data_IF_569703741303
#
_entry.id   IF_569703741303
#
_cell.length_a   1.000
_cell.length_b   1.000
_cell.length_c   1.000
_cell.angle_alpha   90.00
_cell.angle_beta   90.00
_cell.angle_gamma   90.00
#
_symmetry.space_group_name_H-M   'P 1'
#
loop_
_entity.id
_entity.type
_entity.pdbx_description
1 polymer ?
#
# COMPACT_ATOMS: atom_id res chain seq x y z
N UNK A 1 4.27 -12.52 38.61
CA UNK A 1 4.77 -13.25 37.34
C UNK A 1 3.72 -13.86 36.56
N UNK A 2 3.65 -13.68 35.51
CA UNK A 2 2.60 -14.20 34.63
C UNK A 2 2.96 -14.20 33.01
N UNK A 3 3.04 -15.82 32.80
CA UNK A 3 3.82 -15.99 31.60
C UNK A 3 2.34 -15.90 30.34
N UNK A 4 2.41 -14.81 29.76
CA UNK A 4 1.87 -15.05 28.76
C UNK A 4 2.22 -15.87 27.50
N UNK A 5 1.56 -16.86 27.85
CA UNK A 5 1.13 -18.00 26.57
C UNK A 5 1.17 -17.31 24.96
N UNK A 6 2.10 -17.05 23.98
CA UNK A 6 1.54 -16.86 22.67
C UNK A 6 1.37 -17.37 22.31
N UNK A 7 0.26 -17.41 21.71
CA UNK A 7 -0.79 -18.81 20.75
C UNK A 7 0.74 -18.59 19.73
N UNK A 8 0.72 -19.95 19.62
CA UNK A 8 1.51 -20.64 18.35
C UNK A 8 0.42 -20.27 17.11
N UNK A 9 0.74 -19.76 16.19
CA UNK A 9 0.47 -19.44 14.54
C UNK A 9 0.18 -20.88 14.57
N UNK A 10 -1.10 -21.57 13.58
CA UNK A 10 -1.71 -22.48 13.13
C UNK A 10 -0.52 -22.91 11.83
N UNK A 11 0.05 -24.14 12.43
CA UNK A 11 1.46 -24.88 12.00
C UNK A 11 1.04 -24.79 9.97
N UNK A 12 2.10 -23.56 9.36
CA UNK A 12 1.95 -24.04 8.47
C UNK A 12 1.28 -22.11 8.21
N UNK A 13 1.23 -21.37 8.84
CA UNK A 13 0.76 -19.44 8.00
C UNK A 13 2.25 -18.72 7.94
N UNK A 14 1.87 -18.16 7.20
CA UNK A 14 2.92 -17.15 6.78
C UNK A 14 2.48 -15.93 6.95
N UNK A 15 3.15 -14.98 7.75
CA UNK A 15 2.77 -13.92 8.22
C UNK A 15 3.79 -12.62 6.76
N UNK A 16 2.97 -11.81 6.70
CA UNK A 16 3.92 -10.72 5.74
C UNK A 16 3.16 -9.39 6.10
N UNK A 17 4.20 -8.86 6.99
CA UNK A 17 3.98 -7.33 7.41
C UNK A 17 4.71 -6.39 6.31
N UNK A 18 3.74 -5.26 6.35
CA UNK A 18 3.85 -4.40 4.79
C UNK A 18 3.07 -3.07 5.37
N UNK A 19 3.55 -2.13 4.60
CA UNK A 19 3.03 -1.11 4.60
C UNK A 19 3.01 0.05 3.30
N UNK A 20 2.06 1.12 3.34
CA UNK A 20 1.85 2.09 2.76
C UNK A 20 2.25 3.57 3.06
N UNK A 21 2.45 4.56 2.06
CA UNK A 21 2.88 5.81 2.63
C UNK A 21 3.34 6.62 1.23
N UNK A 22 2.71 7.59 1.31
CA UNK A 22 2.63 8.79 0.80
C UNK A 22 3.87 9.85 1.17
N UNK A 23 4.91 9.94 0.26
CA UNK A 23 5.81 10.48 0.96
C UNK A 23 5.72 11.97 0.82
N UNK A 24 4.83 12.76 0.10
CA UNK A 24 4.96 13.88 -0.33
C UNK A 24 6.61 14.36 -1.27
N UNK A 25 6.82 13.73 -1.73
CA UNK A 25 7.91 13.83 -3.06
C UNK A 25 9.16 13.92 -2.22
N UNK A 26 9.01 13.24 -0.77
CA UNK A 26 10.32 14.07 0.27
C UNK A 26 10.28 15.38 0.59
N UNK A 27 9.23 16.10 0.38
CA UNK A 27 9.23 17.24 0.95
C UNK A 27 9.72 17.66 2.48
N UNK A 28 8.84 17.23 2.83
CA UNK A 28 8.95 17.41 4.51
C UNK A 28 10.05 16.29 5.49
N UNK A 29 10.80 14.72 4.69
CA UNK A 29 11.12 13.94 5.14
C UNK A 29 12.22 13.72 4.12
N UNK A 30 13.52 12.93 4.58
CA UNK A 30 14.65 12.21 4.33
C UNK A 30 14.28 10.76 4.13
N UNK A 31 15.06 9.73 3.01
CA UNK A 31 14.66 8.49 3.43
C UNK A 31 15.21 7.79 4.63
N UNK A 32 16.11 8.53 5.49
CA UNK A 32 16.92 8.39 7.01
C UNK A 32 15.61 8.28 8.21
N UNK A 33 15.09 9.08 8.11
CA UNK A 33 13.79 9.14 8.47
C UNK A 33 12.67 8.67 8.70
N UNK A 34 12.39 8.20 7.13
CA UNK A 34 11.34 7.60 6.82
C UNK A 34 11.77 5.62 7.38
N UNK A 35 13.20 5.65 6.86
CA UNK A 35 13.72 4.45 7.86
C UNK A 35 13.57 4.02 9.32
N UNK A 36 14.09 4.93 9.95
CA UNK A 36 14.17 5.31 11.24
C UNK A 36 12.56 5.25 11.73
N UNK A 37 11.66 5.19 11.32
CA UNK A 37 9.90 5.64 11.38
C UNK A 37 9.70 4.34 11.59
N UNK A 38 10.05 3.36 10.52
CA UNK A 38 9.36 1.92 10.09
C UNK A 38 10.41 0.81 10.79
N UNK A 39 11.41 1.07 11.66
CA UNK A 39 12.16 0.21 11.98
C UNK A 39 11.76 -0.89 13.07
N UNK A 40 10.80 -0.28 14.07
CA UNK A 40 10.07 -0.85 14.96
C UNK A 40 9.09 -1.90 14.02
N UNK A 41 8.57 -1.85 13.13
CA UNK A 41 7.63 -2.61 12.40
C UNK A 41 7.84 -3.98 11.79
N UNK A 42 9.51 -4.18 11.08
CA UNK A 42 10.41 -5.28 10.57
C UNK A 42 9.01 -5.75 10.11
N UNK A 43 9.24 -4.44 8.64
CA UNK A 43 8.35 -5.06 7.44
C UNK A 43 8.96 -5.65 6.58
N UNK A 44 8.23 -6.59 5.54
CA UNK A 44 9.29 -7.24 4.42
C UNK A 44 8.91 -6.15 3.44
N UNK A 45 8.16 -5.58 3.26
CA UNK A 45 7.53 -5.22 2.10
C UNK A 45 7.21 -3.52 1.99
N UNK A 46 7.43 -2.70 2.01
CA UNK A 46 6.69 -1.09 1.79
C UNK A 46 6.61 -1.19 0.40
N UNK A 47 5.38 -0.36 -0.04
CA UNK A 47 4.65 0.76 -0.58
C UNK A 47 4.93 1.95 -0.49
N UNK A 48 5.92 2.51 -1.51
CA UNK A 48 5.18 4.32 -1.37
C UNK A 48 4.77 4.82 -2.20
N UNK A 49 4.63 5.98 -1.76
CA UNK A 49 3.44 7.15 -3.25
C UNK A 49 3.85 8.24 -3.23
N UNK A 50 4.17 8.63 -4.29
CA UNK A 50 4.76 10.39 -4.60
C UNK A 50 5.76 10.14 -4.22
N UNK A 51 6.86 9.26 -4.48
CA UNK A 51 8.57 9.11 -4.38
C UNK A 51 9.34 10.14 -5.05
N UNK A 52 10.38 10.98 -4.93
CA UNK A 52 11.05 11.56 -5.94
C UNK A 52 12.29 10.29 -7.02
N UNK A 53 12.15 11.15 -7.95
CA UNK A 53 13.04 10.56 -8.91
C UNK A 53 14.47 10.37 -8.09
N UNK A 54 14.81 8.96 -8.98
CA UNK A 54 16.89 8.90 -8.14
C UNK A 54 16.77 7.10 -6.96
N UNK A 55 17.39 7.56 -6.22
CA UNK A 55 17.59 6.04 -5.52
C UNK A 55 16.60 6.43 -3.82
N UNK A 56 16.05 7.16 -3.49
CA UNK A 56 15.00 7.38 -2.30
C UNK A 56 14.69 6.53 -1.76
N UNK A 57 14.21 5.25 -2.57
CA UNK A 57 13.37 4.35 -1.89
C UNK A 57 14.89 3.33 -1.53
N UNK A 58 15.55 3.39 -2.27
CA UNK A 58 16.71 2.57 -2.11
C UNK A 58 17.97 2.72 -0.66
N UNK A 59 17.56 4.43 -0.60
CA UNK A 59 18.26 4.93 0.68
C UNK A 59 17.42 4.37 2.17
N UNK A 60 15.83 4.35 1.38
CA UNK A 60 14.76 4.05 2.74
C UNK A 60 15.21 2.72 3.39
N UNK A 61 15.55 1.79 2.16
CA UNK A 61 15.90 0.30 2.28
C UNK A 61 17.54 -0.06 3.22
N UNK A 62 18.66 0.76 2.67
CA UNK A 62 19.59 0.82 3.18
C UNK A 62 19.46 1.01 4.78
N UNK A 63 18.39 1.78 5.25
CA UNK A 63 18.55 2.28 7.06
C UNK A 63 17.98 0.88 7.24
N UNK A 64 16.71 0.02 6.59
CA UNK A 64 15.91 -0.86 7.05
C UNK A 64 16.95 -2.54 6.92
N UNK A 65 17.95 -2.53 6.15
CA UNK A 65 18.24 -2.98 5.64
C UNK A 65 17.50 -4.36 4.74
N UNK A 66 16.96 -3.59 3.89
CA UNK A 66 15.86 -4.01 2.93
C UNK A 66 16.87 -3.62 1.56
N UNK A 67 17.29 -4.66 0.84
CA UNK A 67 17.96 -4.65 -0.15
C UNK A 67 17.43 -4.55 -1.76
N UNK A 68 16.31 -4.55 -1.74
CA UNK A 68 15.90 -4.86 -3.10
C UNK A 68 14.43 -3.45 -3.27
N UNK A 69 13.99 -2.86 -4.23
CA UNK A 69 13.58 -1.54 -4.60
C UNK A 69 13.18 -1.39 -5.54
N UNK A 70 12.25 -1.70 -6.54
CA UNK A 70 11.87 -0.84 -7.72
C UNK A 70 10.85 0.56 -7.97
N UNK A 71 11.13 1.34 -8.55
CA UNK A 71 10.98 2.26 -8.95
C UNK A 71 9.53 2.81 -10.29
N UNK A 72 8.72 2.52 -10.20
CA UNK A 72 8.13 3.16 -11.73
C UNK A 72 8.57 3.93 -12.21
N UNK A 73 7.91 4.38 -13.52
CA UNK A 73 9.18 5.26 -14.75
C UNK A 73 7.78 5.81 -14.54
N UNK A 74 6.37 6.38 -14.37
CA UNK A 74 5.34 6.65 -14.83
C UNK A 74 4.96 7.50 -13.62
N UNK A 75 5.17 9.08 -14.11
CA UNK A 75 4.90 9.88 -12.38
C UNK A 75 3.37 10.45 -12.48
N UNK A 76 2.80 10.44 -11.31
CA UNK A 76 1.25 10.69 -11.89
C UNK A 76 0.94 12.14 -11.96
N UNK A 77 0.12 12.25 -12.77
CA UNK A 77 -0.60 13.58 -12.48
C UNK A 77 0.73 14.24 -14.00
N UNK A 78 0.98 13.81 -14.34
CA UNK A 78 2.24 14.52 -14.96
C UNK A 78 3.57 15.58 -14.23
N UNK A 79 3.66 15.43 -12.56
CA UNK A 79 4.57 15.81 -11.47
C UNK A 79 5.58 15.23 -12.06
N UNK A 80 6.69 15.68 -11.63
CA UNK A 80 7.85 15.50 -12.08
C UNK A 80 8.40 14.30 -10.89
N UNK A 81 7.74 14.30 -9.45
CA UNK A 81 8.35 13.30 -8.08
C UNK A 81 7.24 12.88 -7.86
N UNK A 82 5.87 12.26 -8.35
CA UNK A 82 4.72 11.41 -7.84
C UNK A 82 5.18 10.23 -8.44
N UNK A 83 6.58 9.67 -8.33
CA UNK A 83 6.34 7.96 -8.59
C UNK A 83 5.67 6.83 -7.72
N UNK A 84 5.70 5.87 -7.92
CA UNK A 84 5.12 4.87 -6.97
C UNK A 84 6.45 3.57 -7.12
N UNK A 85 6.71 3.52 -5.65
CA UNK A 85 8.18 2.30 -5.62
C UNK A 85 7.56 1.02 -4.60
N UNK A 86 8.38 0.17 -4.89
CA UNK A 86 7.93 -1.06 -3.65
C UNK A 86 9.90 -1.47 -3.37
N UNK A 87 10.00 -1.54 -2.37
CA UNK A 87 10.77 -1.71 -1.47
C UNK A 87 10.36 -3.05 -0.59
N UNK A 88 11.59 -4.15 -0.84
CA UNK A 88 11.44 -5.33 -0.18
C UNK A 88 12.59 -5.98 0.55
N UNK A 89 12.51 -6.72 1.54
CA UNK A 89 13.59 -7.98 2.36
C UNK A 89 13.62 -8.82 1.32
N UNK A 90 13.19 -9.62 0.49
CA UNK A 90 13.14 -10.77 -0.24
C UNK A 90 13.53 -10.35 -1.94
N UNK A 91 14.37 -11.00 -2.66
CA UNK A 91 14.20 -10.72 -4.33
C UNK A 91 13.02 -10.76 -4.63
N UNK A 92 13.44 -9.64 -6.22
CA UNK A 92 12.16 -9.72 -6.71
C UNK A 92 12.28 -10.77 -7.58
N UNK A 93 11.22 -11.51 -8.31
CA UNK A 93 11.45 -12.62 -8.92
C UNK A 93 10.55 -11.86 -10.30
N UNK A 94 9.76 -10.92 -10.19
CA UNK A 94 9.32 -10.29 -11.37
C UNK A 94 8.84 -9.01 -11.01
N UNK A 95 9.22 -7.95 -11.96
CA UNK A 95 8.50 -6.19 -11.75
C UNK A 95 8.11 -5.92 -12.68
N UNK A 96 6.62 -4.93 -12.63
CA UNK A 96 5.93 -4.39 -13.84
C UNK A 96 5.27 -2.97 -13.35
N UNK A 97 5.55 -2.09 -14.39
CA UNK A 97 4.79 -1.59 -14.07
C UNK A 97 3.03 -1.29 -15.00
N UNK A 98 2.23 -1.07 -14.89
CA UNK A 98 0.60 -1.06 -15.55
C UNK A 98 0.16 0.35 -15.55
N UNK A 99 -0.17 0.69 -16.93
CA UNK A 99 -0.62 2.30 -16.56
C UNK A 99 -2.08 2.20 -16.60
N UNK A 100 -2.65 2.87 -15.90
CA UNK A 100 -3.98 3.07 -15.18
C UNK A 100 -4.53 4.02 -15.63
N UNK A 101 -4.22 5.24 -17.06
CA UNK A 101 -4.10 6.47 -17.37
C UNK A 101 -5.53 6.49 -17.69
N UNK A 102 -6.71 6.71 -17.62
CA UNK A 102 -7.88 7.00 -18.13
C UNK A 102 -8.94 8.07 -18.80
N UNK A 103 -9.39 8.33 -19.97
CA UNK A 103 -9.45 9.64 -20.94
C UNK A 103 -9.85 10.95 -19.64
N UNK A 104 -11.12 9.98 -19.49
CA UNK A 104 -12.09 10.95 -18.40
C UNK A 104 -11.30 11.55 -17.18
N UNK A 105 -10.11 11.11 -17.14
CA UNK A 105 -8.77 11.91 -15.76
C UNK A 105 -8.15 12.58 -16.43
N UNK A 106 -7.95 13.13 -17.00
CA UNK A 106 -6.75 13.98 -18.45
C UNK A 106 -5.92 14.93 -16.53
N UNK A 107 -6.23 15.40 -16.35
CA UNK A 107 -5.78 16.08 -14.97
C UNK A 107 -5.37 14.77 -13.90
N UNK A 108 -5.18 14.02 -14.42
CA UNK A 108 -4.37 13.17 -13.27
C UNK A 108 -3.35 11.53 -14.70
N UNK A 109 -3.70 12.15 -15.56
CA UNK A 109 -2.88 11.12 -16.42
C UNK A 109 -1.40 12.08 -16.88
N UNK A 110 -0.39 11.16 -16.64
CA UNK A 110 -0.53 9.80 -16.26
C UNK A 110 -1.03 8.74 -15.13
N UNK A 111 -1.51 7.52 -15.17
CA UNK A 111 -1.65 7.61 -13.97
C UNK A 111 -0.87 5.68 -14.11
N UNK A 112 -0.25 5.11 -13.09
CA UNK A 112 -0.02 3.93 -13.15
C UNK A 112 0.09 2.89 -12.16
N UNK A 113 -0.04 1.77 -11.40
CA UNK A 113 0.30 0.88 -10.68
C UNK A 113 1.64 -0.08 -10.62
N UNK A 114 2.72 -0.03 -9.48
CA UNK A 114 3.58 -0.67 -9.93
C UNK A 114 3.51 -1.97 -9.21
N UNK A 115 3.90 -3.09 -9.72
CA UNK A 115 3.62 -4.84 -9.19
C UNK A 115 5.13 -4.85 -9.07
N UNK A 116 5.32 -5.93 -7.74
CA UNK A 116 6.42 -6.67 -7.65
C UNK A 116 5.92 -7.70 -7.02
N UNK A 117 6.64 -9.23 -7.85
CA UNK A 117 6.41 -10.37 -6.83
C UNK A 117 7.48 -10.79 -6.25
N UNK A 118 7.79 -11.39 -4.83
CA UNK A 118 8.31 -12.00 -3.71
C UNK A 118 8.02 -13.13 -3.14
N UNK A 119 8.83 -13.86 -2.78
CA UNK A 119 8.57 -15.02 -2.04
C UNK A 119 8.80 -14.18 -0.57
N UNK A 120 8.20 -14.55 0.28
CA UNK A 120 7.72 -14.44 1.67
C UNK A 120 7.91 -15.93 2.48
N UNK A 121 9.07 -16.68 3.20
CA UNK A 121 8.78 -17.62 3.58
C UNK A 121 8.55 -18.93 2.82
N UNK A 122 9.48 -18.81 1.32
CA UNK A 122 9.51 -19.38 0.31
C UNK A 122 8.12 -19.71 -0.57
N UNK A 123 6.95 -18.91 -0.82
CA UNK A 123 6.10 -18.45 -0.80
C UNK A 123 5.39 -17.28 -1.39
N UNK A 124 5.45 -17.17 -3.27
CA UNK A 124 5.15 -16.44 -4.18
C UNK A 124 4.08 -15.26 -3.43
N UNK A 125 3.64 -13.94 -3.78
CA UNK A 125 3.19 -12.97 -3.27
C UNK A 125 3.44 -12.05 -4.09
N UNK A 126 2.16 -11.26 -4.52
CA UNK A 126 2.17 -10.02 -5.23
C UNK A 126 1.89 -9.01 -4.83
N UNK A 127 2.92 -7.74 -4.73
CA UNK A 127 2.62 -6.44 -4.47
C UNK A 127 1.87 -5.59 -5.60
N UNK A 128 1.34 -4.55 -5.29
CA UNK A 128 0.78 -3.45 -6.26
C UNK A 128 0.90 -2.17 -5.20
N UNK A 129 1.52 -1.70 -5.75
CA UNK A 129 2.01 0.39 -4.40
C UNK A 129 1.59 0.95 -5.57
N UNK A 130 0.03 1.93 -5.40
CA UNK A 130 -0.85 2.85 -6.44
C UNK A 130 -0.69 4.03 -5.82
N UNK A 131 -0.96 5.08 -6.63
CA UNK A 131 -1.34 6.41 -6.27
C UNK A 131 -2.47 6.93 -7.34
N UNK A 132 -4.05 6.77 -7.59
CA UNK A 132 -5.03 6.97 -7.79
C UNK A 132 -5.68 8.12 -7.19
N UNK A 133 -6.79 8.79 -8.57
CA UNK A 133 -7.59 9.70 -8.84
C UNK A 133 -8.70 9.44 -7.70
N UNK A 134 -9.13 10.46 -7.15
CA UNK A 134 -11.01 10.22 -6.35
C UNK A 134 -11.94 9.77 -7.17
N UNK A 135 -12.34 9.01 -6.88
CA UNK A 135 -13.79 8.09 -7.73
C UNK A 135 -14.84 8.78 -7.58
N UNK A 136 -15.76 10.00 -7.10
CA UNK A 136 -17.15 10.95 -6.77
C UNK A 136 -18.09 10.22 -7.79
N UNK A 137 -18.62 8.97 -8.40
CA UNK A 137 -19.74 8.88 -8.97
C UNK A 137 -19.98 7.30 -9.62
N UNK A 138 -20.92 6.94 -9.33
CA UNK A 138 -21.03 5.18 -10.00
C UNK A 138 -20.67 5.40 -11.35
N UNK A 139 -20.22 5.84 -12.27
CA UNK A 139 -20.22 6.26 -13.71
C UNK A 139 -18.52 6.12 -13.99
N UNK A 140 -17.25 6.36 -12.93
CA UNK A 140 -16.38 6.83 -12.58
C UNK A 140 -15.63 5.17 -13.26
N UNK A 141 -15.54 5.10 -14.66
CA UNK A 141 -14.87 4.02 -14.66
C UNK A 141 -13.23 4.14 -15.06
N UNK A 142 -12.67 5.56 -13.67
CA UNK A 142 -11.79 5.68 -13.07
C UNK A 142 -10.54 4.40 -13.21
N UNK A 143 -9.41 5.05 -12.57
CA UNK A 143 -8.01 4.19 -12.19
C UNK A 143 -8.35 3.06 -11.13
N UNK A 144 -9.45 2.86 -10.78
CA UNK A 144 -9.88 2.08 -9.72
C UNK A 144 -10.75 0.44 -10.64
N UNK A 145 -11.47 1.23 -11.36
CA UNK A 145 -11.53 0.34 -12.50
C UNK A 145 -10.95 -0.65 -12.98
N UNK A 146 -9.68 0.37 -13.83
CA UNK A 146 -8.52 -0.26 -15.04
C UNK A 146 -8.16 -1.42 -14.22
N UNK A 147 -7.55 -0.85 -12.93
CA UNK A 147 -7.02 -2.11 -12.30
C UNK A 147 -7.88 -3.06 -11.73
N UNK A 148 -8.82 -3.07 -11.05
CA UNK A 148 -9.62 -4.51 -11.00
C UNK A 148 -10.28 -4.98 -12.17
N UNK A 149 -10.95 -4.47 -13.62
CA UNK A 149 -10.78 -5.33 -14.53
C UNK A 149 -9.67 -5.78 -15.77
N UNK A 150 -8.70 -4.73 -15.47
CA UNK A 150 -7.54 -5.18 -16.60
C UNK A 150 -6.34 -5.65 -16.24
N UNK A 151 -5.67 -5.27 -14.64
CA UNK A 151 -4.71 -5.66 -14.14
C UNK A 151 -4.96 -6.80 -13.36
N UNK A 152 -5.89 -6.63 -12.36
CA UNK A 152 -5.67 -7.29 -11.31
C UNK A 152 -6.36 -9.66 -11.97
N UNK A 153 -7.13 -9.26 -12.41
CA UNK A 153 -7.63 -10.34 -13.07
C UNK A 153 -6.88 -11.51 -14.01
N UNK A 154 -5.20 -10.55 -14.51
CA UNK A 154 -4.16 -11.10 -15.24
C UNK A 154 -3.10 -11.81 -13.90
N UNK A 155 -3.67 -11.54 -12.59
CA UNK A 155 -2.52 -12.31 -12.00
C UNK A 155 -2.48 -13.52 -11.49
N UNK A 156 -1.31 -14.36 -11.11
CA UNK A 156 -1.55 -16.22 -11.44
C UNK A 156 -1.51 -16.28 -10.05
N UNK A 157 -0.70 -15.56 -9.38
CA UNK A 157 -1.23 -15.69 -7.44
C UNK A 157 -3.00 -15.53 -7.26
N UNK A 158 -3.28 -16.16 -5.95
CA UNK A 158 -4.34 -15.80 -5.36
C UNK A 158 -3.61 -14.71 -4.27
N UNK A 159 -2.43 -15.00 -3.90
CA UNK A 159 -2.06 -14.14 -2.72
C UNK A 159 -1.60 -12.65 -3.10
N UNK A 160 -2.28 -12.13 -3.46
CA UNK A 160 -1.96 -9.95 -3.66
C UNK A 160 -2.41 -9.47 -2.86
N UNK A 161 -1.54 -8.43 -2.67
CA UNK A 161 -2.04 -7.53 -2.04
C UNK A 161 -1.54 -6.23 -2.81
N UNK A 162 -2.17 -4.71 -2.39
CA UNK A 162 -2.59 -4.18 -3.11
C UNK A 162 -3.26 -2.82 -2.03
N UNK A 163 -1.86 -2.04 -2.19
CA UNK A 163 -1.68 -0.90 -1.36
C UNK A 163 -1.22 0.59 -1.63
N UNK A 164 -1.43 1.44 -0.58
CA UNK A 164 -0.94 2.97 -1.48
C UNK A 164 -2.40 3.60 -1.15
N UNK A 165 -1.96 5.02 -1.48
CA UNK A 165 -3.09 6.07 -1.72
C UNK A 165 -3.88 6.22 -2.84
N UNK A 166 -4.85 5.71 -2.37
CA UNK A 166 -6.30 5.88 -3.01
C UNK A 166 -7.16 7.08 -2.92
N UNK A 167 -6.99 7.72 -2.62
CA UNK A 167 -7.69 9.11 -2.64
C UNK A 167 -9.02 8.86 -2.53
N UNK A 168 -9.63 7.66 -2.02
CA UNK A 168 -11.05 7.24 -1.57
C UNK A 168 -11.09 6.73 -0.22
N UNK A 169 -12.36 6.97 0.27
CA UNK A 169 -12.81 6.47 1.60
C UNK A 169 -13.33 5.01 0.90
N UNK A 170 -13.82 3.62 2.37
CA UNK A 170 -14.07 2.83 2.33
C UNK A 170 -15.44 3.57 2.58
N UNK A 171 -16.04 2.61 1.30
CA UNK A 171 -17.69 3.05 0.57
C UNK A 171 -17.48 3.74 -0.22
N UNK A 172 -16.82 4.71 -1.15
CA UNK A 172 -16.53 5.16 -2.28
C UNK A 172 -16.63 4.43 -3.57
N UNK A 173 -16.88 4.39 -4.32
CA UNK A 173 -17.42 3.73 -5.29
C UNK A 173 -15.99 2.94 -5.92
N UNK A 174 -14.84 3.54 -5.84
CA UNK A 174 -13.85 3.18 -6.45
C UNK A 174 -13.49 1.96 -5.12
N UNK A 175 -13.69 1.72 -4.03
CA UNK A 175 -13.27 0.90 -2.76
C UNK A 175 -14.20 -0.26 -3.00
N UNK A 176 -15.63 0.35 -3.30
CA UNK A 176 -16.41 -0.94 -3.66
C UNK A 176 -16.42 -1.46 -4.70
N UNK A 177 -15.76 -1.03 -6.14
CA UNK A 177 -15.68 -1.91 -7.32
C UNK A 177 -14.09 -3.01 -6.91
N UNK A 178 -12.93 -2.54 -6.10
CA UNK A 178 -12.01 -3.82 -5.44
C UNK A 178 -12.61 -4.66 -4.75
N UNK A 179 -13.48 -4.48 -3.86
CA UNK A 179 -14.39 -5.32 -2.79
C UNK A 179 -14.91 -6.33 -3.41
N UNK A 180 -15.71 -5.69 -4.64
CA UNK A 180 -16.80 -6.54 -5.46
C UNK A 180 -16.08 -7.17 -6.40
N UNK A 181 -14.52 -7.52 -6.64
CA UNK A 181 -13.54 -7.92 -6.89
C UNK A 181 -12.72 -8.59 -6.33
N UNK A 182 -12.91 -9.05 -5.20
CA UNK A 182 -12.53 -10.34 -4.13
C UNK A 182 -11.56 -9.81 -3.16
N UNK A 183 -11.74 -8.23 -3.29
CA UNK A 183 -10.54 -7.52 -2.35
C UNK A 183 -11.48 -7.06 -1.01
N UNK A 184 -10.47 -7.41 0.00
CA UNK A 184 -10.92 -7.06 1.42
C UNK A 184 -9.78 -5.92 1.88
N UNK A 185 -10.35 -4.81 2.41
CA UNK A 185 -9.22 -3.86 3.32
C UNK A 185 -9.03 -4.53 5.02
N UNK A 186 -7.91 -4.37 5.13
CA UNK A 186 -7.71 -4.65 6.41
C UNK A 186 -8.21 -3.99 7.72
N UNK A 187 -8.61 -2.70 7.32
CA UNK A 187 -9.46 -2.21 8.22
C UNK A 187 -10.34 -3.15 8.90
N UNK A 188 -11.15 -3.53 7.94
CA UNK A 188 -12.43 -4.24 8.14
C UNK A 188 -11.64 -5.57 9.06
N UNK A 189 -10.89 -6.65 8.77
CA UNK A 189 -10.30 -7.28 9.88
C UNK A 189 -10.28 -6.97 11.68
N UNK A 190 -9.41 -6.01 10.65
CA UNK A 190 -8.91 -5.13 12.44
C UNK A 190 -9.96 -4.37 13.27
N UNK A 191 -11.35 -4.43 12.75
CA UNK A 191 -12.25 -3.40 13.07
C UNK A 191 -12.46 -2.07 13.58
N UNK A 192 -11.40 -1.47 13.01
CA UNK A 192 -11.01 0.15 13.07
C UNK A 192 -12.27 0.81 12.35
N UNK A 193 -12.82 1.63 12.67
CA UNK A 193 -13.80 2.73 12.55
C UNK A 193 -12.96 3.88 11.78
N UNK A 194 -13.02 3.65 10.64
CA UNK A 194 -11.81 4.54 9.27
C UNK A 194 -12.37 5.86 9.40
N UNK A 195 -14.30 5.83 9.79
CA UNK A 195 -15.16 7.34 9.58
C UNK A 195 -14.56 8.18 11.02
N UNK A 196 -14.00 7.55 11.93
CA UNK A 196 -13.07 8.09 13.07
C UNK A 196 -11.62 8.54 12.46
N UNK A 197 -11.16 8.53 11.57
CA UNK A 197 -9.78 8.35 11.51
C UNK A 197 -9.28 9.21 10.12
N UNK A 198 -8.25 9.51 10.04
CA UNK A 198 -7.44 9.78 8.83
C UNK A 198 -6.45 10.20 8.35
N UNK A 199 -6.16 10.15 7.38
CA UNK A 199 -4.64 9.91 6.78
C UNK A 199 -3.88 10.45 5.77
N UNK A 200 -5.16 11.83 5.63
CA UNK A 200 -4.43 13.06 5.32
C UNK A 200 -4.29 14.11 5.83
N UNK A 201 -4.01 14.95 5.50
CA UNK A 201 -3.31 16.26 5.80
C UNK A 201 -2.72 16.41 7.93
N UNK A 202 -1.93 15.18 7.72
CA UNK A 202 -1.45 14.96 8.89
C UNK A 202 -0.29 16.32 9.10
N UNK A 203 0.45 16.70 8.37
CA UNK A 203 1.49 18.42 8.86
C UNK A 203 0.37 19.43 9.15
N UNK A 204 -0.88 19.09 9.45
CA UNK A 204 -1.88 20.22 9.47
C UNK A 204 -3.43 20.19 9.88
N UNK A 205 -3.31 18.94 11.07
CA UNK A 205 -4.49 17.85 11.60
C UNK A 205 -5.43 19.12 12.07
N UNK A 206 -5.70 20.74 11.57
CA UNK A 206 -6.11 21.27 12.08
C UNK A 206 -7.87 21.49 10.95
N UNK A 207 -7.06 21.22 9.77
CA UNK A 207 -8.00 21.91 8.49
C UNK A 207 -8.75 20.75 7.94
N UNK A 208 -9.27 20.61 7.29
CA UNK A 208 -10.84 19.46 6.69
C UNK A 208 -9.62 18.92 6.07
N UNK A 209 -9.75 17.33 6.26
CA UNK A 209 -9.17 16.01 6.12
C UNK A 209 -10.13 15.43 4.73
N UNK A 210 -9.30 14.23 4.25
CA UNK A 210 -10.03 13.57 3.60
C UNK A 210 -10.43 12.14 3.94
N UNK A 211 -10.31 12.15 5.01
CA UNK A 211 -10.20 11.25 5.98
C UNK A 211 -9.61 9.93 5.83
N UNK A 212 -9.81 8.46 5.92
CA UNK A 212 -8.81 7.55 5.49
C UNK A 212 -8.87 7.12 4.33
N UNK A 213 -7.69 7.81 3.74
CA UNK A 213 -7.58 7.84 1.55
C UNK A 213 -6.46 6.62 1.60
N UNK A 214 -5.44 6.07 2.67
CA UNK A 214 -4.21 5.06 1.97
C UNK A 214 -4.91 3.70 3.05
N UNK A 215 -4.63 2.90 2.18
CA UNK A 215 -5.49 1.53 2.62
C UNK A 215 -4.73 0.49 1.92
N UNK A 216 -4.21 -0.84 2.45
CA UNK A 216 -4.00 -1.63 2.51
C UNK A 216 -5.12 -3.07 2.08
N UNK A 217 -5.39 -3.48 1.06
CA UNK A 217 -5.89 -4.70 0.62
C UNK A 217 -5.62 -6.34 0.14
N UNK A 218 -6.21 -7.39 0.56
CA UNK A 218 -5.84 -8.28 0.38
C UNK A 218 -7.13 -9.00 -0.38
N UNK A 219 -6.81 -9.99 -1.58
CA UNK A 219 -7.42 -11.01 -2.40
C UNK A 219 -7.85 -11.60 -1.06
N UNK A 220 -9.16 -12.00 -1.07
CA UNK A 220 -9.96 -13.00 -0.22
C UNK A 220 -10.21 -14.27 -0.65
N UNK A 221 -9.60 -15.13 -2.16
CA UNK A 221 -9.83 -16.35 -2.54
C UNK A 221 -8.19 -16.76 -2.00
N UNK A 222 -7.62 -15.75 -1.00
CA UNK A 222 -6.15 -16.35 -1.02
C UNK A 222 -6.38 -16.94 0.92
N UNK A 223 -7.61 -17.04 1.16
CA UNK A 223 -7.67 -17.08 2.39
C UNK A 223 -7.19 -16.44 3.48
N UNK A 224 -6.77 -15.39 3.30
CA UNK A 224 -5.86 -14.40 4.55
C UNK A 224 -6.73 -13.50 5.43
N UNK A 225 -5.92 -13.13 6.20
CA UNK A 225 -6.54 -12.63 7.29
C UNK A 225 -5.43 -11.23 7.76
N UNK A 226 -6.43 -10.73 8.25
CA UNK A 226 -5.42 -9.59 8.99
C UNK A 226 -5.12 -9.81 10.61
N UNK A 227 -3.73 -9.59 11.10
CA UNK A 227 -3.34 -9.98 12.86
C UNK A 227 -3.45 -8.77 12.81
N UNK A 228 -2.95 -7.85 12.87
CA UNK A 228 -2.32 -6.44 13.08
C UNK A 228 -2.15 -5.65 12.34
N UNK A 229 -2.40 -3.88 12.84
CA UNK A 229 -1.94 -3.34 12.24
C UNK A 229 -2.75 -2.00 12.39
N UNK A 230 -2.40 -1.17 11.27
CA UNK A 230 -3.27 0.76 11.64
C UNK A 230 -2.66 1.78 11.31
N UNK A 231 -2.80 3.00 11.71
CA UNK A 231 -2.73 3.93 11.17
C UNK A 231 -1.31 3.77 12.62
N UNK A 232 0.27 4.57 11.69
CA UNK A 232 0.98 4.89 12.30
C UNK A 232 1.01 6.07 12.61
N UNK A 233 0.63 7.10 13.97
CA UNK A 233 1.05 8.30 14.84
C UNK A 233 2.29 8.75 15.09
N UNK A 234 2.07 9.70 14.81
CA UNK A 234 3.66 10.39 14.39
C UNK A 234 4.01 11.69 15.49
N UNK A 235 4.43 12.02 16.95
CA UNK A 235 4.40 13.63 17.02
C UNK A 235 4.48 14.31 15.88
N UNK A 236 5.68 13.96 14.93
CA UNK A 236 6.32 14.85 14.45
C UNK A 236 5.68 14.48 12.36
N UNK A 237 4.84 14.82 12.51
CA UNK A 237 4.71 13.52 11.07
C UNK A 237 5.53 14.47 10.01
N UNK A 238 6.13 13.37 8.79
CA UNK A 238 6.87 13.70 7.86
C UNK A 238 6.19 13.57 6.42
N UNK A 239 4.85 13.43 6.37
CA UNK A 239 4.84 13.68 5.51
C UNK A 239 2.92 14.50 5.56
N UNK A 240 2.51 15.29 4.78
CA UNK A 240 1.12 15.50 4.86
C UNK A 240 -0.05 13.80 4.71
N UNK A 241 0.71 12.87 4.33
CA UNK A 241 -0.09 12.23 4.80
C UNK A 241 0.53 11.17 6.21
N UNK A 242 -0.23 10.16 6.66
CA UNK A 242 0.60 9.27 7.56
C UNK A 242 0.42 7.89 6.93
N UNK A 243 1.22 6.88 7.46
CA UNK A 243 1.57 5.49 7.24
C UNK A 243 0.80 4.73 7.52
N UNK A 244 0.39 3.77 7.22
CA UNK A 244 -0.78 2.42 7.50
C UNK A 244 0.14 1.26 7.19
N UNK A 245 -0.16 0.53 7.71
CA UNK A 245 0.64 -0.75 7.96
C UNK A 245 0.02 -2.12 8.52
N UNK A 246 0.40 -3.21 8.30
CA UNK A 246 -0.51 -4.23 8.56
C UNK A 246 0.26 -5.78 8.71
N UNK A 247 0.06 -6.85 9.58
CA UNK A 247 0.27 -8.06 9.24
C UNK A 247 -0.51 -9.14 8.69
N UNK A 248 -0.51 -9.36 7.28
CA UNK A 248 -1.58 -10.53 6.58
C UNK A 248 -0.71 -11.94 6.97
N UNK A 249 -1.71 -12.66 7.33
CA UNK A 249 -1.18 -13.80 7.13
C UNK A 249 -1.94 -14.62 6.35
N UNK A 250 -0.99 -15.26 5.41
CA UNK A 250 -1.64 -16.06 4.40
C UNK A 250 -1.53 -17.98 4.93
N UNK A 251 -2.73 -18.73 4.75
CA UNK A 251 -2.54 -20.04 4.81
C UNK A 251 -1.30 -20.86 3.91
N UNK A 252 -0.37 -21.46 4.28
CA UNK A 252 0.83 -22.47 3.39
C UNK A 252 0.36 -22.88 2.61
N UNK A 253 -0.78 -23.57 2.50
CA UNK A 253 -1.87 -24.11 1.60
C UNK A 253 -2.84 -23.70 1.15
N UNK A 254 -3.21 -23.43 -0.42
CA UNK A 254 -4.72 -22.70 -0.69
C UNK A 254 -5.57 -23.54 -0.32
#
# INVERSE_FOLDING_TARGET
>A
MGTGIGASEPDGSIPVRVAAYNVEFGRSTSPEQVGEMFKPYKLDIIGFNEVPDGDWTALVGKVLGMKHSYVGKISSANHKDKYKSILSRTPFEATVEHGLSVERRRSWNPASVVKAVTKVDGVAVAFYSLHICRSKDSHDTGHAYRLANEVLPKEKTNRVIVLGDFNNNLGDVAMNKLESSGFRATWEDLKIDTSKEFTYNALKPEQPNLGVIDHIFYNTGSRASTKEGGIIELKNPLSDHKPVWAEIVFPKRP
#
